data_IF_603870498108
#
_entry.id   IF_603870498108
#
_cell.length_a   1.000
_cell.length_b   1.000
_cell.length_c   1.000
_cell.angle_alpha   90.00
_cell.angle_beta   90.00
_cell.angle_gamma   90.00
#
_symmetry.space_group_name_H-M   'P 1'
#
loop_
_entity.id
_entity.type
_entity.pdbx_description
1 polymer ?
#
# COMPACT_ATOMS: atom_id res chain seq x y z
N UNK A 1 -2.98 -9.16 -19.37
CA UNK A 1 -4.38 -8.59 -18.95
C UNK A 1 -3.95 -6.98 -19.46
N UNK A 2 -5.22 -6.33 -20.10
CA UNK A 2 -4.78 -5.03 -20.61
C UNK A 2 -5.01 -4.09 -19.54
N UNK A 3 -4.71 -2.87 -19.42
CA UNK A 3 -4.64 -1.98 -18.59
C UNK A 3 -6.25 -1.81 -17.94
N UNK A 4 -7.17 -1.34 -19.19
CA UNK A 4 -8.26 -1.26 -18.28
C UNK A 4 -9.18 -2.12 -17.57
N UNK A 5 -8.78 -3.47 -18.11
CA UNK A 5 -9.34 -4.22 -16.88
C UNK A 5 -8.38 -4.54 -15.98
N UNK A 6 -7.10 -4.43 -15.89
CA UNK A 6 -5.94 -3.95 -14.48
C UNK A 6 -6.71 -3.11 -13.72
N UNK A 7 -7.43 -1.92 -13.97
CA UNK A 7 -8.25 -1.00 -13.28
C UNK A 7 -9.14 -1.70 -12.71
N UNK A 8 -9.89 -2.70 -12.69
CA UNK A 8 -10.88 -3.76 -12.25
C UNK A 8 -10.65 -5.15 -11.69
N UNK A 9 -9.73 -5.49 -12.21
CA UNK A 9 -9.65 -6.48 -11.11
C UNK A 9 -7.93 -6.93 -10.95
N UNK A 10 -7.07 -6.12 -11.33
CA UNK A 10 -5.79 -6.48 -11.01
C UNK A 10 -5.33 -6.19 -9.54
N UNK A 11 -4.55 -7.49 -9.41
CA UNK A 11 -3.90 -6.97 -7.74
C UNK A 11 -4.84 -7.81 -7.00
N UNK A 12 -6.45 -8.03 -7.31
CA UNK A 12 -7.15 -8.41 -6.42
C UNK A 12 -7.77 -9.98 -6.59
N UNK A 13 -7.76 -10.75 -5.17
CA UNK A 13 -8.14 -11.94 -4.81
C UNK A 13 -9.60 -12.39 -4.52
N UNK A 14 -10.18 -13.20 -5.04
CA UNK A 14 -11.72 -13.99 -4.53
C UNK A 14 -11.03 -13.86 -3.04
N UNK A 15 -12.19 -13.45 -1.69
CA UNK A 15 -12.24 -13.40 -0.25
C UNK A 15 -12.02 -14.50 -0.30
N UNK A 16 -11.44 -15.54 0.47
CA UNK A 16 -11.59 -16.57 0.71
C UNK A 16 -12.39 -17.01 2.11
N UNK A 17 -13.32 -16.03 2.79
CA UNK A 17 -14.04 -16.46 3.46
C UNK A 17 -15.55 -16.48 2.74
N UNK A 18 -15.94 -15.93 1.97
CA UNK A 18 -17.26 -15.90 1.56
C UNK A 18 -17.21 -16.11 0.16
N UNK A 19 -16.15 -16.53 -0.86
CA UNK A 19 -15.43 -16.27 -1.95
C UNK A 19 -16.77 -14.69 -2.92
N UNK A 20 -16.64 -14.15 -2.48
CA UNK A 20 -16.74 -12.69 -2.41
C UNK A 20 -15.89 -12.35 -4.11
N UNK A 21 -16.61 -11.43 -5.08
CA UNK A 21 -15.42 -11.37 -6.15
C UNK A 21 -14.94 -10.15 -6.38
N UNK A 22 -15.53 -9.04 -5.38
CA UNK A 22 -14.99 -7.82 -4.69
C UNK A 22 -14.93 -7.55 -3.59
N UNK A 23 -13.83 -6.87 -3.49
CA UNK A 23 -12.85 -7.31 -2.23
C UNK A 23 -14.01 -6.75 -0.89
N UNK A 24 -14.06 -7.88 0.33
CA UNK A 24 -14.49 -6.85 1.00
C UNK A 24 -14.34 -5.26 1.78
N UNK A 25 -14.53 -5.08 2.42
CA UNK A 25 -14.77 -3.46 3.38
C UNK A 25 -14.31 -3.93 5.05
N UNK A 26 -12.93 -4.07 5.69
CA UNK A 26 -12.35 -4.55 6.88
C UNK A 26 -12.63 -3.46 7.51
N UNK A 27 -13.89 -3.37 8.09
CA UNK A 27 -13.83 -1.51 9.19
C UNK A 27 -13.50 -2.05 10.65
N UNK A 28 -12.19 -2.91 10.78
CA UNK A 28 -12.24 -3.22 12.54
C UNK A 28 -10.45 -2.93 12.36
N UNK A 29 -10.27 -2.31 13.73
CA UNK A 29 -8.91 -2.04 14.27
C UNK A 29 -8.02 -3.36 14.84
N UNK A 30 -8.74 -4.54 15.09
CA UNK A 30 -8.12 -6.20 15.75
C UNK A 30 -8.14 -7.27 15.15
N UNK A 31 -7.99 -8.32 15.23
CA UNK A 31 -8.12 -9.73 15.11
C UNK A 31 -7.59 -10.62 15.88
N UNK A 32 -8.84 -11.67 15.97
CA UNK A 32 -8.75 -12.24 16.95
C UNK A 32 -6.90 -13.55 16.69
N UNK A 33 -6.53 -13.20 17.82
CA UNK A 33 -5.39 -14.38 17.77
C UNK A 33 -5.59 -15.67 17.77
N UNK A 34 -5.50 -16.86 17.39
CA UNK A 34 -5.84 -18.33 18.13
C UNK A 34 -4.65 -18.41 19.37
N UNK A 35 -3.52 -17.77 19.61
CA UNK A 35 -2.88 -17.61 20.37
C UNK A 35 -2.09 -16.58 20.47
N UNK A 36 -0.93 -16.20 21.36
CA UNK A 36 0.12 -15.18 21.41
C UNK A 36 0.73 -15.00 20.41
N UNK A 37 0.84 -13.97 19.01
CA UNK A 37 1.75 -14.31 18.16
C UNK A 37 0.82 -15.34 16.73
N UNK A 38 -0.09 -15.86 17.37
CA UNK A 38 -0.65 -16.60 16.23
C UNK A 38 -1.69 -16.18 15.47
N UNK A 39 -1.91 -15.74 14.60
CA UNK A 39 -2.85 -14.89 13.80
C UNK A 39 -2.28 -15.57 12.20
N UNK A 40 -3.87 -15.29 11.56
CA UNK A 40 -4.39 -15.46 10.02
C UNK A 40 -3.55 -14.88 9.09
N UNK A 41 -2.29 -13.68 9.44
CA UNK A 41 -2.09 -13.00 8.64
C UNK A 41 -2.12 -11.39 9.13
N UNK A 42 -3.40 -11.41 9.69
CA UNK A 42 -3.88 -9.84 10.34
C UNK A 42 -4.24 -10.04 11.88
N UNK A 43 -3.25 -8.94 12.42
CA UNK A 43 -3.92 -9.08 13.58
C UNK A 43 -3.90 -7.59 14.43
N UNK A 44 -3.37 -6.50 13.46
CA UNK A 44 -3.91 -5.30 13.88
C UNK A 44 -4.28 -4.14 12.44
N UNK A 45 -4.85 -3.42 12.27
CA UNK A 45 -5.25 -2.69 11.02
C UNK A 45 -4.25 -1.59 11.03
N UNK A 46 -3.71 -0.91 11.65
CA UNK A 46 -2.47 0.13 11.87
C UNK A 46 -1.86 -0.22 10.97
N UNK A 47 -1.13 -1.37 11.48
CA UNK A 47 0.14 -2.46 10.78
C UNK A 47 -0.49 -3.08 9.45
N UNK A 48 -1.78 -4.14 9.74
CA UNK A 48 -1.99 -4.31 7.94
C UNK A 48 -3.61 -4.76 8.20
N UNK A 49 -4.01 -4.48 7.08
CA UNK A 49 -5.78 -4.65 6.83
C UNK A 49 -5.85 -5.13 5.43
N UNK A 50 -6.51 -5.71 5.20
CA UNK A 50 -7.13 -6.61 4.32
C UNK A 50 -7.41 -5.69 2.62
N UNK A 51 -8.53 -4.82 2.95
CA UNK A 51 -8.62 -3.72 2.36
C UNK A 51 -7.27 -3.10 2.11
N UNK A 52 -6.66 -2.52 2.44
CA UNK A 52 -5.28 -1.54 2.31
C UNK A 52 -4.40 -2.61 1.53
N UNK A 53 -4.24 -3.84 1.72
CA UNK A 53 -3.84 -4.82 1.03
C UNK A 53 -3.74 -5.35 -0.36
N UNK A 54 -5.10 -5.11 -0.12
CA UNK A 54 -5.79 -4.89 -1.63
C UNK A 54 -5.64 -3.40 -2.61
N UNK A 55 -5.56 -2.72 -2.09
CA UNK A 55 -5.36 -1.17 -2.48
C UNK A 55 -4.00 -1.47 -2.97
N UNK A 56 -3.04 -1.85 -1.90
CA UNK A 56 -1.55 -1.81 -2.46
C UNK A 56 -1.00 -2.85 -3.78
N UNK A 57 -1.96 -3.92 -3.83
CA UNK A 57 -1.69 -5.36 -4.92
C UNK A 57 -2.52 -4.24 -6.30
N UNK A 58 -3.41 -3.72 -5.88
CA UNK A 58 -4.05 -3.14 -6.93
C UNK A 58 -3.19 -1.82 -7.93
N UNK A 59 -2.66 -1.62 -7.02
CA UNK A 59 -1.83 -0.34 -7.88
C UNK A 59 -0.40 -0.90 -8.17
N UNK A 60 0.34 -2.08 -7.32
CA UNK A 60 1.18 -2.43 -8.01
C UNK A 60 1.04 -3.14 -8.89
N UNK A 61 0.09 -3.98 -9.24
CA UNK A 61 -0.61 -4.33 -10.87
C UNK A 61 -0.56 -3.28 -11.21
N UNK A 62 -1.13 -2.38 -11.31
CA UNK A 62 -1.40 -0.81 -12.45
C UNK A 62 0.12 -0.86 -12.83
N UNK A 63 0.91 -0.49 -12.06
CA UNK A 63 2.49 -0.07 -12.36
C UNK A 63 3.35 -1.65 -12.73
N UNK A 64 2.78 -2.25 -12.82
CA UNK A 64 3.63 -3.64 -13.20
C UNK A 64 4.82 -3.61 -11.71
N UNK A 65 4.46 -3.34 -10.92
CA UNK A 65 5.68 -2.83 -9.84
C UNK A 65 5.45 -4.33 -8.85
N UNK A 66 6.54 -4.98 -8.24
CA UNK A 66 6.45 -6.28 -7.25
C UNK A 66 5.57 -6.14 -6.01
N UNK A 67 5.74 -4.73 -5.48
CA UNK A 67 5.15 -4.26 -4.18
C UNK A 67 4.25 -2.60 -4.28
N UNK A 68 3.33 -2.37 -3.33
CA UNK A 68 2.56 -1.63 -3.46
C UNK A 68 2.51 -0.87 -2.12
N UNK A 69 2.62 0.16 -1.85
CA UNK A 69 2.95 0.95 0.16
C UNK A 69 2.00 1.91 -0.47
N UNK A 70 0.74 1.94 0.29
CA UNK A 70 -0.02 3.03 0.80
C UNK A 70 0.27 3.83 1.88
N UNK A 71 0.62 4.98 2.01
CA UNK A 71 0.92 6.41 2.80
C UNK A 71 -0.59 7.17 3.57
N UNK A 72 -0.75 8.14 4.50
CA UNK A 72 -1.61 8.45 4.90
C UNK A 72 -1.38 10.13 3.98
N UNK A 73 -0.55 10.15 3.50
CA UNK A 73 -0.09 11.59 2.43
C UNK A 73 0.77 11.43 1.32
N UNK A 74 0.82 12.18 0.62
CA UNK A 74 1.70 12.20 -0.73
C UNK A 74 2.69 12.50 0.08
N UNK A 75 3.17 13.16 0.78
CA UNK A 75 4.26 13.64 1.97
C UNK A 75 4.88 12.22 2.29
N UNK A 76 4.20 11.89 3.35
CA UNK A 76 4.46 10.62 3.97
C UNK A 76 5.20 9.82 3.10
N UNK A 77 4.51 9.78 1.91
CA UNK A 77 5.49 8.36 0.51
C UNK A 77 6.57 9.41 0.22
N UNK A 78 6.62 10.70 0.00
CA UNK A 78 7.74 11.13 -0.25
C UNK A 78 9.08 11.07 0.31
N UNK A 79 8.86 11.04 1.72
CA UNK A 79 9.41 11.53 3.07
C UNK A 79 10.22 9.96 2.58
N UNK A 80 9.62 8.65 3.09
CA UNK A 80 9.73 6.99 3.06
C UNK A 80 10.69 6.65 1.79
N UNK A 81 10.87 7.39 1.03
CA UNK A 81 11.50 7.31 -0.37
C UNK A 81 12.76 7.75 -0.08
N UNK A 82 12.70 9.28 0.51
CA UNK A 82 14.16 10.08 0.83
C UNK A 82 14.90 9.18 1.57
N UNK A 83 14.24 8.63 2.97
CA UNK A 83 14.75 8.21 3.89
C UNK A 83 15.48 6.18 3.67
N UNK A 84 15.56 5.94 2.35
CA UNK A 84 16.15 5.36 1.59
C UNK A 84 17.85 5.45 1.27
N UNK A 85 17.76 7.31 0.76
CA UNK A 85 19.22 7.83 0.20
C UNK A 85 19.97 7.72 1.73
N UNK A 86 21.33 7.62 1.35
CA UNK A 86 22.33 8.05 2.13
C UNK A 86 23.00 9.25 1.80
N UNK A 87 24.01 9.84 3.50
CA UNK A 87 24.82 10.52 3.02
C UNK A 87 25.62 11.08 1.70
N UNK A 88 25.51 11.89 0.72
CA UNK A 88 26.10 11.51 -0.72
C UNK A 88 25.54 11.45 -1.62
N UNK A 89 24.54 10.57 -1.92
CA UNK A 89 23.28 10.20 -2.60
C UNK A 89 22.94 11.50 -3.53
N UNK A 90 22.65 11.94 -4.68
CA UNK A 90 21.73 12.98 -5.33
C UNK A 90 20.57 13.00 -5.50
N UNK A 91 19.54 13.68 -5.80
CA UNK A 91 18.20 13.81 -5.68
C UNK A 91 18.05 14.60 -6.85
N UNK A 92 17.32 14.50 -8.22
CA UNK A 92 17.05 15.03 -9.09
C UNK A 92 15.63 15.38 -9.10
N UNK A 93 15.25 16.84 -8.92
CA UNK A 93 14.17 17.07 -9.37
C UNK A 93 13.77 18.06 -9.90
N UNK A 94 12.13 18.29 -10.47
CA UNK A 94 11.96 19.45 -10.96
C UNK A 94 11.77 20.84 -9.82
N UNK A 95 11.90 21.80 -10.46
CA UNK A 95 12.27 22.90 -9.70
C UNK A 95 10.65 23.76 -9.22
N UNK A 96 9.83 22.82 -9.62
CA UNK A 96 8.31 23.70 -9.69
C UNK A 96 7.86 22.32 -8.88
N UNK A 97 8.34 22.31 -7.56
CA UNK A 97 7.74 21.21 -6.78
C UNK A 97 6.31 21.19 -5.50
N UNK A 98 6.00 21.00 -5.20
CA UNK A 98 4.92 21.37 -4.19
C UNK A 98 5.37 21.65 -3.34
N UNK A 99 5.02 22.96 -2.40
CA UNK A 99 5.96 23.71 -1.76
C UNK A 99 6.48 22.52 0.05
N UNK A 100 5.43 22.17 0.30
CA UNK A 100 6.02 20.84 1.10
C UNK A 100 7.08 19.33 1.11
N UNK A 101 7.36 19.44 -0.24
CA UNK A 101 8.27 18.63 -0.77
C UNK A 101 9.72 18.99 -0.33
N UNK A 102 9.58 20.24 -0.78
CA UNK A 102 11.02 21.05 -0.53
C UNK A 102 11.60 21.30 0.67
N UNK A 103 11.25 20.85 1.54
CA UNK A 103 11.29 20.86 3.02
C UNK A 103 12.06 19.70 3.34
N UNK A 104 11.80 18.63 2.23
CA UNK A 104 12.26 17.35 3.15
C UNK A 104 13.18 16.46 2.19
N UNK A 105 13.92 17.55 1.14
CA UNK A 105 15.20 17.61 0.46
C UNK A 105 15.85 18.31 0.79
#
# INVERSE_FOLDING_TARGET
>A
MKFNTKTIHGGQKIDPAFNSVMQPIYQTSTYAQESPGVNKGFEYSRTHNPTRTALQNAFASLENAKYGVAFSSGLAAIDAIIKLLKPGDEVVSTNDLYGLSLINI
#
